data_IF_087350956965
#
_entry.id   IF_087350956965
#
_cell.length_a   1.000
_cell.length_b   1.000
_cell.length_c   1.000
_cell.angle_alpha   90.00
_cell.angle_beta   90.00
_cell.angle_gamma   90.00
#
_symmetry.space_group_name_H-M   'P 1'
#
loop_
_entity.id
_entity.type
_entity.pdbx_description
1 polymer ?
#
# COMPACT_ATOMS: atom_id res chain seq x y z
N UNK A 1 10.37 11.84 -6.73
CA UNK A 1 10.62 10.80 -6.04
C UNK A 1 9.97 9.71 -6.97
N UNK A 2 10.96 8.69 -6.56
CA UNK A 2 10.54 7.57 -8.01
C UNK A 2 9.52 6.30 -7.45
N UNK A 3 9.43 5.69 -7.94
CA UNK A 3 8.58 4.49 -7.42
C UNK A 3 9.46 3.50 -6.83
N UNK A 4 10.48 3.62 -6.87
CA UNK A 4 11.43 2.27 -6.56
C UNK A 4 11.58 2.92 -5.14
N UNK A 5 11.77 4.65 -4.72
CA UNK A 5 12.38 4.91 -3.81
C UNK A 5 10.93 4.85 -2.50
N UNK A 6 9.81 5.03 -3.63
CA UNK A 6 8.40 4.87 -2.33
C UNK A 6 8.56 3.42 -1.91
N UNK A 7 9.02 2.28 -2.84
CA UNK A 7 8.77 1.12 -2.10
C UNK A 7 9.56 0.38 -1.19
N UNK A 8 10.63 1.47 -0.78
CA UNK A 8 11.24 1.39 0.17
C UNK A 8 11.25 2.41 1.36
N UNK A 9 9.93 2.84 1.70
CA UNK A 9 8.93 3.21 2.75
C UNK A 9 8.68 2.68 3.35
N UNK A 10 8.27 2.64 4.51
CA UNK A 10 7.43 2.08 6.12
C UNK A 10 6.27 2.62 5.66
N UNK A 11 5.10 2.02 5.87
CA UNK A 11 4.21 2.62 6.27
C UNK A 11 3.43 2.76 8.04
N UNK A 12 3.43 4.33 8.39
CA UNK A 12 3.51 4.34 9.60
C UNK A 12 1.27 4.55 9.99
N UNK A 13 0.73 4.03 10.95
CA UNK A 13 -0.55 4.42 11.34
C UNK A 13 -0.43 5.16 12.17
N UNK A 14 -1.14 6.56 11.83
CA UNK A 14 -0.61 7.79 12.87
C UNK A 14 -1.68 7.55 14.01
N UNK A 15 -2.48 6.95 13.94
CA UNK A 15 -4.06 6.47 14.75
C UNK A 15 -3.08 5.36 16.17
N UNK A 16 -2.53 4.59 15.71
CA UNK A 16 -1.69 3.67 16.53
C UNK A 16 -0.21 3.52 17.10
N UNK A 17 0.54 4.16 15.86
CA UNK A 17 2.15 4.13 15.97
C UNK A 17 2.73 3.28 15.06
N UNK A 18 1.84 2.33 14.66
CA UNK A 18 2.10 0.92 14.29
C UNK A 18 2.85 1.09 12.77
N UNK A 19 4.08 0.43 12.87
CA UNK A 19 4.69 0.12 11.79
C UNK A 19 3.92 -1.00 10.86
N UNK A 20 3.24 -0.77 9.84
CA UNK A 20 2.45 -1.54 8.91
C UNK A 20 3.22 -2.41 7.51
N UNK A 21 4.28 -2.06 7.88
CA UNK A 21 5.52 -2.62 6.75
C UNK A 21 5.73 -1.56 5.84
N UNK A 22 6.44 -1.86 4.61
CA UNK A 22 6.73 -1.32 3.33
C UNK A 22 6.14 -1.26 2.40
N UNK A 23 5.60 -0.54 1.49
CA UNK A 23 4.78 -0.16 0.42
C UNK A 23 5.79 -1.13 -0.45
N UNK A 24 4.70 -2.21 -1.26
CA UNK A 24 5.14 -3.18 -1.79
C UNK A 24 4.61 -3.22 -3.43
N UNK A 25 3.50 -1.81 -3.43
CA UNK A 25 2.82 -1.63 -4.77
C UNK A 25 2.08 -0.61 -5.06
N UNK A 26 1.78 -0.02 -5.99
CA UNK A 26 0.48 0.35 -6.47
C UNK A 26 -0.39 0.45 -6.78
N UNK A 27 -1.63 1.09 -6.47
CA UNK A 27 -2.13 1.42 -7.56
C UNK A 27 -3.20 2.15 -8.33
N UNK A 28 -2.92 2.18 -9.69
CA UNK A 28 -3.16 3.82 -10.44
C UNK A 28 -4.60 3.32 -11.02
N UNK A 29 -5.28 4.50 -11.23
CA UNK A 29 -6.43 4.47 -12.67
C UNK A 29 -5.73 4.95 -13.83
N UNK A 30 -5.93 4.14 -15.22
CA UNK A 30 -5.32 3.77 -16.22
C UNK A 30 -5.93 4.69 -17.21
N UNK A 31 -7.23 5.36 -16.67
CA UNK A 31 -7.50 6.64 -17.87
C UNK A 31 -7.37 7.56 -17.29
N UNK A 32 -6.73 7.81 -15.97
CA UNK A 32 -6.30 9.18 -15.47
C UNK A 32 -4.88 9.00 -15.29
N UNK A 33 -3.91 8.20 -15.28
CA UNK A 33 -3.33 8.11 -14.76
C UNK A 33 -2.55 8.31 -13.41
N UNK A 34 -4.13 8.54 -12.14
CA UNK A 34 -3.85 9.15 -11.09
C UNK A 34 -3.35 7.75 -10.26
N UNK A 35 -2.64 7.75 -9.21
CA UNK A 35 -2.48 6.79 -8.10
C UNK A 35 -3.96 6.81 -7.08
N UNK A 36 -4.35 5.56 -6.89
CA UNK A 36 -5.80 5.94 -6.13
C UNK A 36 -5.48 5.28 -4.60
N UNK A 37 -4.35 4.00 -4.44
CA UNK A 37 -4.05 2.99 -3.31
C UNK A 37 -2.36 3.44 -3.54
N UNK A 38 -2.16 3.08 -2.13
CA UNK A 38 -0.80 2.34 -1.87
C UNK A 38 -1.16 0.98 -0.91
N UNK A 39 -0.39 -0.21 -1.62
CA UNK A 39 -0.53 -1.17 -1.40
C UNK A 39 0.88 -2.55 -0.38
N UNK A 40 0.14 -2.80 0.78
CA UNK A 40 1.35 -4.04 1.18
C UNK A 40 0.63 -5.08 1.08
N UNK A 41 1.78 -5.67 0.99
CA UNK A 41 1.44 -7.06 0.57
C UNK A 41 0.94 -8.20 1.65
N UNK A 42 0.51 -9.26 2.09
CA UNK A 42 -0.14 -9.74 2.74
C UNK A 42 1.19 -11.05 3.31
N UNK A 43 1.58 -10.89 4.52
CA UNK A 43 2.53 -11.87 4.74
C UNK A 43 2.48 -13.25 4.79
N UNK A 44 2.67 -14.46 4.44
CA UNK A 44 2.89 -15.39 4.82
C UNK A 44 2.28 -16.05 6.53
N UNK A 45 1.08 -16.83 6.16
CA UNK A 45 0.45 -16.95 7.72
C UNK A 45 1.54 -18.73 8.25
N UNK A 46 2.35 -19.05 8.78
CA UNK A 46 2.62 -20.19 9.56
C UNK A 46 3.83 -20.89 8.69
N UNK A 47 4.96 -20.02 8.17
CA UNK A 47 4.95 -19.98 6.96
C UNK A 47 4.78 -20.89 6.03
N UNK A 48 3.58 -20.09 5.34
CA UNK A 48 3.13 -20.26 4.25
C UNK A 48 2.05 -21.87 4.34
N UNK A 49 1.56 -22.34 5.44
CA UNK A 49 1.22 -23.56 5.05
C UNK A 49 -0.24 -23.22 5.18
N UNK A 50 -0.39 -21.78 5.90
CA UNK A 50 -2.01 -21.07 6.09
C UNK A 50 -2.34 -20.30 4.68
N UNK A 51 -1.64 -20.04 3.51
CA UNK A 51 -1.19 -18.99 2.89
C UNK A 51 -0.82 -17.57 3.21
N UNK A 52 -1.86 -17.05 2.38
CA UNK A 52 -0.63 -15.30 2.55
C UNK A 52 -1.96 -14.62 3.28
N UNK A 53 -1.70 -14.15 4.23
CA UNK A 53 -2.74 -12.50 4.72
C UNK A 53 -3.23 -11.64 3.61
N UNK A 54 -4.43 -11.04 3.55
CA UNK A 54 -5.04 -10.51 2.90
C UNK A 54 -4.09 -9.37 2.33
N UNK A 55 -3.97 -8.58 1.30
CA UNK A 55 -3.07 -7.54 0.58
C UNK A 55 -3.72 -6.28 1.50
N UNK A 56 -2.90 -5.43 2.09
CA UNK A 56 -3.20 -4.10 3.15
C UNK A 56 -3.72 -2.64 2.09
N UNK A 57 -4.54 -2.25 1.80
CA UNK A 57 -4.49 -0.71 0.55
C UNK A 57 -4.91 0.30 1.14
N UNK A 58 -3.76 1.38 1.15
CA UNK A 58 -4.46 2.64 1.87
C UNK A 58 -4.80 3.46 0.48
N UNK A 59 -6.31 4.12 0.77
CA UNK A 59 -6.24 4.92 0.07
C UNK A 59 -5.48 6.32 -0.09
N UNK A 60 -5.37 6.86 -1.79
CA UNK A 60 -4.08 7.86 -1.59
C UNK A 60 -4.86 9.39 -0.47
N UNK A 61 -5.88 9.50 -0.53
CA UNK A 61 -6.38 10.59 0.55
C UNK A 61 -6.34 10.38 2.03
N UNK A 62 -5.97 8.94 2.22
CA UNK A 62 -5.29 9.09 3.53
C UNK A 62 -4.17 9.30 4.24
N UNK A 63 -3.36 9.48 3.18
CA UNK A 63 -1.58 9.63 3.06
C UNK A 63 -1.89 11.30 3.75
N UNK A 64 -1.27 11.60 4.89
CA UNK A 64 -0.86 12.83 5.62
C UNK A 64 0.48 13.17 5.23
N UNK A 65 1.51 12.27 5.10
CA UNK A 65 2.56 12.53 4.71
C UNK A 65 3.58 11.95 4.28
N UNK A 66 4.11 11.85 3.25
CA UNK A 66 5.14 11.07 2.17
C UNK A 66 6.90 11.93 2.84
N UNK A 67 7.26 11.04 3.60
CA UNK A 67 8.86 11.61 4.26
C UNK A 67 9.75 10.92 3.22
N UNK A 68 11.08 10.78 4.47
CA UNK A 68 12.39 10.54 3.37
C UNK A 68 12.44 9.01 3.12
N UNK A 69 11.62 8.29 4.23
CA UNK A 69 11.68 7.08 4.75
C UNK A 69 10.80 6.44 5.22
N UNK A 70 9.86 7.00 5.24
CA UNK A 70 8.27 6.77 5.86
C UNK A 70 6.94 7.77 5.27
N UNK A 71 5.78 6.50 5.12
CA UNK A 71 4.29 7.55 4.88
C UNK A 71 3.33 7.20 6.03
N UNK A 72 3.02 8.35 6.10
CA UNK A 72 2.12 8.51 7.48
C UNK A 72 0.66 8.31 6.88
N UNK A 73 -0.07 7.63 7.22
CA UNK A 73 -1.50 7.92 7.01
C UNK A 73 -1.87 7.75 8.05
N UNK A 74 -3.22 8.26 8.07
CA UNK A 74 -4.21 8.94 9.07
C UNK A 74 -5.09 7.68 9.47
N UNK A 75 -5.45 6.56 9.00
CA UNK A 75 -6.16 5.16 9.23
C UNK A 75 -5.57 4.26 8.98
N UNK A 76 -6.10 3.24 9.71
CA UNK A 76 -5.34 1.95 9.24
C UNK A 76 -5.71 1.31 8.00
N UNK A 77 -5.15 1.08 7.18
CA UNK A 77 -5.35 0.25 5.61
C UNK A 77 -6.57 -0.94 5.70
N UNK A 78 -7.66 -0.54 4.36
CA UNK A 78 -8.43 -1.88 4.56
C UNK A 78 -8.34 -2.73 3.54
N UNK A 79 -8.14 -3.88 3.47
CA UNK A 79 -7.93 -4.89 2.42
C UNK A 79 -9.30 -5.12 1.19
N UNK A 80 -8.65 -4.64 0.24
CA UNK A 80 -9.62 -5.57 -1.49
C UNK A 80 -10.63 -3.83 -1.75
N UNK A 81 -9.94 -2.81 -1.29
CA UNK A 81 -10.62 -1.48 -1.34
C UNK A 81 -10.19 -0.27 -2.40
N UNK A 82 -9.53 -1.41 -3.40
CA UNK A 82 -9.26 -0.12 -4.73
C UNK A 82 -10.59 -0.86 -6.13
N UNK A 83 -10.19 0.23 -6.36
CA UNK A 83 -11.43 0.17 -7.76
C UNK A 83 -11.47 -0.80 -8.39
N UNK A 84 -12.77 -1.50 -9.34
CA UNK A 84 -12.30 -3.00 -9.80
C UNK A 84 -11.93 -2.42 -11.35
N UNK A 85 -11.48 -1.00 -11.76
CA UNK A 85 -10.72 -0.76 -12.78
C UNK A 85 -9.18 -0.28 -12.59
N UNK A 86 -9.31 -0.15 -11.13
CA UNK A 86 -7.51 0.17 -10.91
C UNK A 86 -6.76 -1.02 -11.24
N UNK A 87 -5.58 -1.00 -11.93
CA UNK A 87 -4.77 -1.89 -11.75
C UNK A 87 -3.07 -1.50 -11.26
N UNK A 88 -3.03 -2.81 -10.23
CA UNK A 88 -1.55 -2.48 -9.66
C UNK A 88 -0.38 -2.64 -10.61
N UNK A 89 0.48 -1.70 -10.79
CA UNK A 89 1.13 -1.44 -11.48
C UNK A 89 1.96 -2.39 -11.96
N UNK A 90 2.72 -3.25 -11.14
CA UNK A 90 3.44 -4.64 -11.41
C UNK A 90 2.63 -5.89 -11.81
N UNK A 91 1.12 -5.69 -11.87
CA UNK A 91 0.51 -6.67 -12.87
C UNK A 91 0.31 -6.05 -14.10
N UNK A 92 0.28 -5.26 -14.51
CA UNK A 92 0.70 -4.51 -15.73
C UNK A 92 2.03 -5.08 -16.54
N UNK A 93 2.90 -4.82 -15.89
CA UNK A 93 4.13 -5.14 -16.91
C UNK A 93 4.64 -6.84 -16.80
#
# INVERSE_FOLDING_TARGET
MTLYELCHHDVVDLSTGANLGSVDDIVFDSATAAVTHLVMYGKPRLFGLLGRGEDLQVPWKEIEKIGRDVVLVRSAPQAGTAPKKAKRLFEML
#
